data_IF_177382991461
#
_entry.id   IF_177382991461
#
_cell.length_a   1.000
_cell.length_b   1.000
_cell.length_c   1.000
_cell.angle_alpha   90.00
_cell.angle_beta   90.00
_cell.angle_gamma   90.00
#
_symmetry.space_group_name_H-M   'P 1'
#
loop_
_entity.id
_entity.type
_entity.pdbx_description
1 polymer ?
#
# COMPACT_ATOMS: atom_id res chain seq x y z
N UNK A 1 -9.71 0.14 8.32
CA UNK A 1 -7.71 -0.67 8.51
C UNK A 1 -7.95 -2.01 7.54
N UNK A 2 -8.80 -2.81 7.78
CA UNK A 2 -8.46 -4.32 7.45
C UNK A 2 -8.35 -4.51 5.27
N UNK A 3 -9.49 -3.43 5.02
CA UNK A 3 -9.95 -3.13 3.69
C UNK A 3 -8.35 -2.22 2.97
N UNK A 4 -7.64 -1.73 3.79
CA UNK A 4 -6.75 -0.95 2.92
C UNK A 4 -5.24 -1.92 3.27
N UNK A 5 -5.22 -2.69 3.96
CA UNK A 5 -4.26 -3.89 4.68
C UNK A 5 -4.58 -4.77 3.34
N UNK A 6 -5.60 -5.31 2.56
CA UNK A 6 -6.11 -6.27 1.92
C UNK A 6 -5.35 -5.75 0.13
N UNK A 7 -5.98 -4.60 0.49
CA UNK A 7 -5.46 -3.96 -1.13
C UNK A 7 -3.74 -3.58 -1.32
N UNK A 8 -2.96 -3.76 -0.19
CA UNK A 8 -1.67 -2.99 -0.05
C UNK A 8 -1.16 -4.58 -0.61
N UNK A 9 -1.87 -5.26 0.61
CA UNK A 9 -1.24 -7.12 0.14
C UNK A 9 -0.95 -7.78 -1.18
N UNK A 10 -2.56 -7.37 -2.16
CA UNK A 10 -2.76 -7.61 -2.90
C UNK A 10 -1.32 -6.75 -4.20
N UNK A 11 -1.14 -5.46 -3.77
CA UNK A 11 -0.53 -4.83 -4.69
C UNK A 11 1.33 -5.42 -4.72
N UNK A 12 1.46 -5.87 -3.70
CA UNK A 12 2.49 -6.36 -3.12
C UNK A 12 2.65 -7.87 -3.76
N UNK A 13 2.03 -8.84 -3.48
CA UNK A 13 1.87 -10.50 -4.40
C UNK A 13 1.67 -10.20 -6.23
N UNK A 14 0.86 -8.78 -6.46
CA UNK A 14 1.00 -8.93 -7.82
C UNK A 14 2.52 -8.57 -8.36
N UNK A 15 3.21 -7.94 -7.34
CA UNK A 15 4.15 -7.35 -8.08
C UNK A 15 5.21 -8.98 -7.93
N UNK A 16 5.06 -9.29 -6.68
CA UNK A 16 5.91 -10.75 -6.91
C UNK A 16 5.47 -11.58 -8.10
N UNK A 17 4.22 -11.96 -8.24
CA UNK A 17 3.74 -12.14 -9.55
C UNK A 17 4.36 -12.07 -10.88
N UNK A 18 4.39 -11.15 -11.03
CA UNK A 18 5.29 -10.32 -12.49
C UNK A 18 6.53 -10.11 -12.67
N UNK A 19 7.49 -10.25 -10.99
CA UNK A 19 8.73 -9.81 -11.54
C UNK A 19 9.65 -11.36 -11.08
N UNK A 20 9.23 -12.13 -10.10
CA UNK A 20 9.46 -13.21 -10.01
C UNK A 20 8.87 -14.43 -10.06
N UNK A 21 7.72 -14.47 -11.22
CA UNK A 21 7.35 -15.66 -11.31
C UNK A 21 6.59 -16.61 -10.33
N UNK A 22 5.80 -16.05 -9.12
CA UNK A 22 4.86 -16.37 -8.06
C UNK A 22 3.99 -16.98 -8.58
N UNK A 23 3.35 -18.14 -8.59
CA UNK A 23 1.99 -19.02 -9.08
C UNK A 23 1.60 -19.10 -7.82
N UNK A 24 -0.06 -19.49 -8.02
CA UNK A 24 -0.83 -19.67 -6.69
C UNK A 24 -0.62 -21.99 -7.23
N UNK A 25 -1.16 -22.46 -5.98
CA UNK A 25 -0.86 -22.40 -5.05
C UNK A 25 0.38 -21.66 -4.04
N UNK A 26 0.51 -20.72 -3.47
CA UNK A 26 1.60 -20.39 -3.10
C UNK A 26 1.79 -20.98 -1.82
N UNK A 27 3.57 -21.13 -2.25
CA UNK A 27 4.14 -22.62 -1.22
C UNK A 27 4.54 -21.39 -0.27
N UNK A 28 4.39 -21.87 1.01
CA UNK A 28 4.79 -21.44 2.55
C UNK A 28 5.31 -21.89 2.96
N UNK A 29 6.91 -21.83 3.42
CA UNK A 29 7.51 -22.74 4.47
C UNK A 29 6.99 -22.20 6.14
N UNK A 30 6.48 -23.14 6.96
CA UNK A 30 6.30 -22.19 8.34
C UNK A 30 7.18 -23.03 9.34
N UNK A 31 7.67 -22.10 9.97
CA UNK A 31 8.49 -22.29 11.17
C UNK A 31 8.07 -22.71 12.02
N UNK A 32 8.67 -23.27 13.35
CA UNK A 32 8.42 -24.09 14.55
C UNK A 32 8.04 -22.59 15.41
N UNK A 33 8.68 -21.82 15.98
CA UNK A 33 8.70 -20.25 16.51
C UNK A 33 7.44 -19.80 16.17
N UNK A 34 6.61 -19.68 15.26
CA UNK A 34 5.75 -19.13 14.28
C UNK A 34 4.49 -19.99 14.65
N UNK A 35 4.77 -21.08 14.70
CA UNK A 35 3.36 -22.36 15.20
C UNK A 35 3.38 -22.19 16.86
N UNK A 36 3.98 -22.13 17.45
CA UNK A 36 3.94 -21.56 18.80
C UNK A 36 3.32 -20.19 19.01
N UNK A 37 4.02 -19.17 18.26
CA UNK A 37 3.12 -17.91 18.29
C UNK A 37 1.69 -17.66 18.35
N UNK A 38 1.51 -18.83 16.57
CA UNK A 38 -0.03 -18.98 16.44
C UNK A 38 -0.75 -19.52 17.30
N UNK A 39 0.03 -20.58 18.10
CA UNK A 39 -1.07 -21.40 19.69
C UNK A 39 -1.49 -20.49 20.63
N UNK A 40 -0.29 -19.87 20.97
CA UNK A 40 -0.20 -18.81 21.95
C UNK A 40 -1.16 -17.90 21.73
N UNK A 41 -1.51 -17.35 21.09
CA UNK A 41 -2.39 -16.04 20.32
C UNK A 41 -4.05 -16.88 19.77
N UNK A 42 -3.84 -18.07 19.85
CA UNK A 42 -5.00 -18.58 19.20
C UNK A 42 -5.45 -18.62 17.85
N UNK A 43 -4.82 -18.27 16.96
CA UNK A 43 -4.61 -17.84 15.78
C UNK A 43 -4.87 -19.23 14.65
N UNK A 44 -5.96 -19.15 13.96
CA UNK A 44 -6.11 -20.63 13.00
C UNK A 44 -5.32 -20.46 11.61
N UNK A 45 -3.80 -20.82 11.71
CA UNK A 45 -2.90 -20.68 10.33
C UNK A 45 -3.52 -20.94 9.21
N UNK A 46 -4.31 -21.79 9.33
CA UNK A 46 -4.78 -22.06 7.64
C UNK A 46 -5.50 -20.61 6.76
N UNK A 47 -6.65 -20.66 8.09
CA UNK A 47 -7.14 -19.68 7.08
C UNK A 47 -6.82 -18.25 7.45
N UNK A 48 -6.04 -17.44 8.47
CA UNK A 48 -5.37 -16.73 8.57
C UNK A 48 -4.17 -16.74 7.12
N UNK A 49 -3.39 -17.47 6.84
CA UNK A 49 -2.36 -17.20 5.65
C UNK A 49 -3.39 -17.20 4.16
N UNK A 50 -5.01 -17.97 4.32
CA UNK A 50 -5.42 -18.03 2.78
C UNK A 50 -6.18 -16.26 3.22
N UNK A 51 -6.61 -16.04 4.43
CA UNK A 51 -6.92 -14.35 4.40
C UNK A 51 -5.78 -13.64 3.94
N UNK A 52 -4.51 -13.68 4.37
CA UNK A 52 -3.59 -12.73 4.07
C UNK A 52 -2.84 -12.67 2.52
N UNK A 53 -3.46 -13.85 2.23
CA UNK A 53 -2.24 -13.90 0.85
C UNK A 53 -3.66 -13.97 -0.05
N UNK A 54 -5.08 -13.94 0.25
CA UNK A 54 -6.28 -13.73 -0.68
C UNK A 54 -6.45 -14.84 -2.06
N UNK A 55 -5.57 -16.15 -1.78
CA UNK A 55 -5.32 -16.68 -2.66
C UNK A 55 -5.32 -17.98 -2.46
N UNK A 56 -5.30 -19.11 -2.85
CA UNK A 56 -5.30 -20.40 -2.33
C UNK A 56 -3.35 -21.10 -1.72
N UNK A 57 -3.10 -21.26 -0.67
CA UNK A 57 -2.25 -21.36 0.10
C UNK A 57 -1.63 -23.17 0.27
N UNK A 58 -0.39 -23.70 0.05
CA UNK A 58 0.14 -24.65 0.21
C UNK A 58 1.33 -24.05 1.55
N UNK A 59 0.75 -24.55 2.99
CA UNK A 59 1.38 -24.43 3.76
C UNK A 59 2.01 -25.70 4.04
N UNK A 60 3.72 -25.63 4.11
CA UNK A 60 4.93 -26.52 4.06
C UNK A 60 5.24 -26.09 5.36
N UNK A 61 5.53 -27.48 6.05
CA UNK A 61 6.66 -27.64 6.96
C UNK A 61 8.12 -28.26 6.81
N UNK A 62 9.37 -27.77 7.39
CA UNK A 62 10.15 -28.86 7.06
C UNK A 62 10.51 -29.73 8.22
N UNK A 63 11.14 -30.39 7.77
CA UNK A 63 11.61 -31.70 8.53
C UNK A 63 12.38 -31.33 10.10
N UNK A 64 13.21 -30.87 9.55
CA UNK A 64 14.10 -29.77 11.21
C UNK A 64 13.12 -29.21 11.89
N UNK A 65 12.23 -28.26 11.37
CA UNK A 65 10.97 -27.66 12.01
C UNK A 65 10.27 -28.22 12.71
N UNK A 66 9.99 -29.67 12.39
CA UNK A 66 9.26 -30.72 12.96
C UNK A 66 9.82 -30.89 14.12
N UNK A 67 11.20 -31.47 13.86
CA UNK A 67 11.95 -32.23 14.61
C UNK A 67 11.92 -31.09 16.24
N UNK A 68 12.35 -29.86 16.08
CA UNK A 68 11.85 -28.91 16.82
C UNK A 68 11.13 -28.78 17.88
N UNK A 69 10.29 -28.99 17.08
CA UNK A 69 8.60 -29.03 17.76
C UNK A 69 8.85 -30.52 18.38
N UNK A 70 8.88 -31.81 18.02
CA UNK A 70 9.03 -32.59 19.14
C UNK A 70 9.81 -32.32 20.32
N UNK A 71 11.43 -31.71 20.02
CA UNK A 71 11.88 -31.58 21.44
C UNK A 71 11.13 -30.62 22.09
N UNK A 72 10.21 -30.37 22.37
CA UNK A 72 9.35 -29.32 23.27
C UNK A 72 8.28 -30.45 23.95
N UNK A 73 8.29 -31.52 23.70
CA UNK A 73 7.45 -32.78 24.81
C UNK A 73 5.86 -32.37 24.40
N UNK A 74 5.30 -32.91 25.75
CA UNK A 74 4.12 -32.25 26.07
C UNK A 74 3.61 -31.54 25.69
N UNK A 75 3.83 -30.08 26.32
CA UNK A 75 3.49 -29.04 26.09
C UNK A 75 3.55 -28.18 24.88
N UNK A 76 4.05 -29.07 23.51
CA UNK A 76 4.01 -28.55 22.15
C UNK A 76 2.67 -29.49 21.43
N UNK A 77 2.51 -30.56 22.13
CA UNK A 77 1.77 -32.13 21.42
C UNK A 77 0.47 -30.97 20.31
N UNK A 78 -0.11 -30.06 21.03
CA UNK A 78 -1.32 -29.49 20.49
C UNK A 78 -0.81 -28.52 19.38
N UNK A 79 0.44 -27.89 18.91
CA UNK A 79 1.41 -27.10 18.00
C UNK A 79 1.47 -28.29 16.77
N UNK A 80 2.21 -29.95 17.42
CA UNK A 80 2.71 -30.75 16.76
C UNK A 80 1.17 -31.40 15.69
N UNK A 81 -0.13 -31.24 16.32
CA UNK A 81 -1.01 -31.87 15.90
C UNK A 81 -1.60 -30.98 14.62
N UNK A 82 -1.73 -29.35 14.58
CA UNK A 82 -1.59 -29.15 13.92
C UNK A 82 -0.65 -28.45 12.57
N UNK A 83 0.72 -29.06 13.43
CA UNK A 83 1.80 -28.95 12.08
C UNK A 83 1.77 -30.54 11.20
N UNK A 84 1.03 -31.30 11.95
CA UNK A 84 0.84 -32.65 11.23
C UNK A 84 -0.30 -32.49 10.00
N UNK A 85 -1.13 -31.34 9.52
CA UNK A 85 -1.91 -30.88 8.82
C UNK A 85 -1.41 -30.87 7.68
N UNK A 86 -0.13 -30.10 7.92
CA UNK A 86 0.73 -29.17 6.46
C UNK A 86 1.56 -29.96 5.98
N UNK A 87 1.96 -29.71 4.49
CA UNK A 87 2.35 -30.45 3.94
C UNK A 87 3.89 -30.65 4.48
N UNK A 88 4.64 -31.98 4.63
CA UNK A 88 6.20 -32.06 4.79
C UNK A 88 6.93 -31.76 3.84
N UNK A 89 7.78 -30.77 3.75
CA UNK A 89 8.96 -30.73 3.14
C UNK A 89 10.18 -31.73 3.59
N UNK A 90 10.95 -32.12 2.66
CA UNK A 90 11.93 -33.11 2.97
C UNK A 90 13.29 -31.94 2.44
N UNK A 91 13.83 -31.58 3.91
CA UNK A 91 14.86 -30.81 3.37
C UNK A 91 16.56 -31.20 3.49
N UNK A 92 16.38 -32.69 3.31
CA UNK A 92 17.78 -33.55 3.39
C UNK A 92 18.86 -33.36 4.57
N UNK A 93 18.17 -33.10 5.45
CA UNK A 93 19.05 -32.64 6.89
C UNK A 93 18.88 -33.86 8.10
N UNK A 94 19.32 -35.03 7.59
CA UNK A 94 18.73 -36.62 8.16
C UNK A 94 20.09 -36.83 9.43
N UNK A 95 19.41 -36.96 11.08
CA UNK A 95 19.84 -37.47 12.02
C UNK A 95 20.84 -36.67 12.38
N UNK A 96 22.39 -36.89 12.69
CA UNK A 96 23.45 -35.59 13.42
C UNK A 96 23.18 -34.61 12.67
N UNK A 97 22.83 -34.70 11.18
CA UNK A 97 22.82 -33.21 10.22
C UNK A 97 21.68 -31.74 10.62
N UNK A 98 20.69 -32.75 12.05
CA UNK A 98 19.27 -31.88 12.17
C UNK A 98 20.03 -30.63 12.12
N UNK A 99 19.68 -29.34 11.41
CA UNK A 99 20.03 -28.06 11.90
C UNK A 99 18.96 -27.69 12.61
N UNK A 100 19.28 -26.49 13.31
CA UNK A 100 18.01 -25.10 13.94
C UNK A 100 17.08 -24.80 13.01
N UNK A 101 15.84 -24.54 13.39
CA UNK A 101 14.71 -24.79 12.03
C UNK A 101 15.06 -23.03 11.21
N UNK A 102 15.37 -22.62 11.79
CA UNK A 102 16.03 -21.10 10.88
C UNK A 102 17.16 -21.40 10.16
N UNK A 103 17.82 -22.03 10.26
CA UNK A 103 18.94 -22.34 9.27
C UNK A 103 18.60 -23.40 8.20
N UNK A 104 17.72 -24.74 8.30
CA UNK A 104 17.58 -25.31 7.53
C UNK A 104 16.69 -24.13 6.23
N UNK A 105 15.53 -23.42 6.88
CA UNK A 105 14.56 -22.73 6.16
C UNK A 105 15.60 -21.64 5.10
N UNK A 106 16.86 -21.09 5.87
CA UNK A 106 17.85 -20.51 5.21
C UNK A 106 18.26 -21.42 4.13
N UNK A 107 18.75 -22.44 4.01
CA UNK A 107 19.37 -23.15 3.15
C UNK A 107 18.58 -23.56 2.41
N UNK A 108 17.00 -23.46 2.64
CA UNK A 108 16.33 -23.83 1.60
C UNK A 108 15.96 -22.85 0.60
N UNK A 109 15.27 -21.52 0.81
CA UNK A 109 15.43 -20.69 0.29
C UNK A 109 16.38 -19.75 -0.25
N UNK A 110 17.81 -19.55 0.40
CA UNK A 110 19.09 -19.47 0.04
C UNK A 110 19.22 -20.37 -1.06
N UNK A 111 19.07 -20.19 -2.31
CA UNK A 111 20.29 -21.19 -3.34
C UNK A 111 20.78 -20.50 -3.99
N UNK A 112 22.12 -20.04 -3.96
CA UNK A 112 23.13 -18.88 -4.91
C UNK A 112 22.58 -17.75 -4.57
N UNK A 113 21.85 -17.47 -3.59
CA UNK A 113 21.42 -15.38 -3.37
C UNK A 113 20.08 -15.67 -4.12
N UNK A 114 19.60 -16.76 -4.49
CA UNK A 114 17.73 -16.56 -5.20
C UNK A 114 17.28 -17.39 -4.80
N UNK A 115 16.05 -16.85 -4.75
CA UNK A 115 14.76 -18.14 -4.53
C UNK A 115 14.35 -18.82 -5.57
N UNK A 116 14.85 -19.64 -5.48
CA UNK A 116 14.82 -20.72 -7.04
C UNK A 116 13.58 -21.36 -7.12
N UNK A 117 12.79 -21.45 -5.71
CA UNK A 117 11.50 -22.32 -5.51
C UNK A 117 10.41 -21.27 -5.08
N UNK A 118 11.09 -20.46 -5.04
CA UNK A 118 9.84 -19.05 -4.81
C UNK A 118 8.93 -19.51 -3.70
N UNK A 119 9.75 -19.79 -2.38
CA UNK A 119 8.97 -19.75 -1.09
C UNK A 119 8.26 -18.68 -1.08
N UNK A 120 7.38 -18.37 0.30
CA UNK A 120 7.30 -17.70 0.91
C UNK A 120 7.11 -17.83 2.71
N UNK A 121 7.80 -17.52 3.21
CA UNK A 121 8.33 -17.41 4.57
C UNK A 121 7.75 -17.37 5.36
N UNK A 122 6.97 -17.70 6.64
CA UNK A 122 6.44 -17.48 7.75
C UNK A 122 6.84 -17.78 8.91
N UNK A 123 8.04 -16.74 10.27
CA UNK A 123 9.06 -17.29 10.69
C UNK A 123 8.91 -15.82 11.98
N UNK A 124 8.62 -16.26 13.15
CA UNK A 124 8.83 -15.09 14.14
C UNK A 124 10.36 -14.67 14.23
N UNK A 125 11.29 -14.84 13.94
CA UNK A 125 12.61 -15.27 14.14
C UNK A 125 12.99 -13.93 13.61
N UNK A 126 13.58 -12.54 14.20
CA UNK A 126 13.85 -11.47 13.98
C UNK A 126 15.12 -11.70 12.89
N UNK A 127 16.19 -12.76 13.63
CA UNK A 127 17.55 -12.82 12.52
C UNK A 127 17.11 -13.42 11.29
N UNK A 128 16.30 -14.55 11.35
CA UNK A 128 15.82 -15.26 9.98
C UNK A 128 15.19 -13.95 8.62
N UNK A 129 14.33 -13.06 9.45
CA UNK A 129 14.15 -12.47 8.61
C UNK A 129 15.13 -11.23 7.83
N UNK A 130 15.74 -10.81 9.00
CA UNK A 130 16.95 -10.32 8.86
C UNK A 130 17.99 -10.38 7.18
N UNK A 131 17.93 -11.86 8.06
CA UNK A 131 18.87 -12.44 6.64
C UNK A 131 18.33 -12.52 5.20
N UNK A 132 16.85 -13.00 5.24
CA UNK A 132 16.23 -13.66 4.26
C UNK A 132 15.67 -11.77 3.57
N UNK A 133 15.65 -11.05 3.98
CA UNK A 133 15.61 -9.69 3.67
C UNK A 133 16.44 -9.30 2.00
N UNK A 134 17.96 -9.85 2.71
CA UNK A 134 18.88 -9.79 2.25
C UNK A 134 18.49 -10.26 0.72
N UNK A 135 17.67 -11.32 0.03
CA UNK A 135 17.49 -12.30 -0.93
C UNK A 135 16.36 -11.17 -1.59
N UNK A 136 16.37 -11.43 -3.04
CA UNK A 136 15.33 -10.55 -3.19
C UNK A 136 14.22 -11.65 -4.02
N UNK A 137 12.88 -11.54 -3.72
CA UNK A 137 11.83 -12.02 -4.43
C UNK A 137 11.54 -12.83 -3.32
N UNK A 138 11.66 -12.74 -1.95
CA UNK A 138 11.17 -13.77 -0.69
C UNK A 138 9.55 -12.74 -0.17
N UNK A 139 8.86 -13.16 0.51
CA UNK A 139 7.37 -13.14 1.06
C UNK A 139 7.78 -12.92 2.06
N UNK A 140 7.95 -12.43 3.17
CA UNK A 140 8.06 -12.33 4.55
C UNK A 140 7.09 -12.42 5.57
N UNK A 141 6.10 -13.23 6.23
CA UNK A 141 5.05 -13.14 6.86
C UNK A 141 5.50 -13.41 8.58
N UNK A 142 4.68 -12.74 9.52
CA UNK A 142 4.95 -12.93 10.67
C UNK A 142 3.65 -12.24 11.81
N UNK A 143 3.40 -13.11 13.09
CA UNK A 143 2.40 -12.51 13.69
C UNK A 143 3.18 -11.30 14.76
N UNK A 144 1.61 -10.38 14.54
CA UNK A 144 1.79 -9.13 15.63
C UNK A 144 1.01 -8.98 16.71
N UNK A 145 0.97 -9.55 17.56
CA UNK A 145 -0.17 -10.20 18.80
C UNK A 145 -0.88 -11.13 18.31
N UNK A 146 -2.49 -10.87 17.30
CA UNK A 146 -3.36 -11.87 17.42
C UNK A 146 -3.20 -11.79 15.67
N UNK A 147 -2.56 -11.01 14.93
CA UNK A 147 -2.78 -10.30 13.52
C UNK A 147 -1.45 -11.22 12.54
N UNK A 148 -1.61 -11.87 11.52
CA UNK A 148 -0.56 -12.31 10.45
C UNK A 148 -0.46 -10.96 9.68
N UNK A 149 0.66 -10.99 9.59
CA UNK A 149 0.89 -9.82 9.06
C UNK A 149 2.14 -9.95 7.62
N UNK A 150 1.50 -9.96 6.64
CA UNK A 150 2.41 -9.75 5.40
C UNK A 150 3.56 -8.65 5.23
N UNK A 151 4.98 -8.78 5.35
CA UNK A 151 5.71 -7.68 5.56
C UNK A 151 6.00 -6.84 4.08
N UNK A 152 6.01 -5.53 4.28
CA UNK A 152 6.04 -4.69 2.92
C UNK A 152 7.74 -5.47 1.84
N UNK A 153 7.61 -5.09 0.87
CA UNK A 153 8.68 -5.39 0.19
C UNK A 153 10.19 -5.25 0.85
N UNK A 154 11.46 -5.99 0.78
CA UNK A 154 12.60 -5.97 1.17
C UNK A 154 13.26 -4.88 0.20
N UNK A 155 14.43 -4.46 0.66
CA UNK A 155 15.19 -3.33 0.05
C UNK A 155 16.13 -4.35 -1.43
N UNK A 156 15.93 -5.07 -1.02
CA UNK A 156 16.83 -6.56 -1.98
C UNK A 156 16.09 -6.43 -3.21
N UNK A 157 14.65 -6.43 -3.12
CA UNK A 157 13.20 -6.67 -3.88
C UNK A 157 12.88 -5.62 -4.54
N UNK A 158 13.39 -4.70 -4.04
CA UNK A 158 12.65 -3.28 -4.56
C UNK A 158 14.05 -2.79 -5.05
N UNK A 159 15.00 -3.15 -5.41
CA UNK A 159 16.46 -2.63 -6.12
C UNK A 159 16.14 -3.79 -7.31
N UNK A 160 16.13 -5.27 -7.07
CA UNK A 160 15.82 -5.54 -8.29
C UNK A 160 14.67 -5.28 -9.25
N UNK A 161 13.41 -4.91 -8.63
CA UNK A 161 12.55 -4.68 -9.67
C UNK A 161 13.54 -3.50 -10.19
N UNK A 162 13.71 -2.38 -9.69
CA UNK A 162 14.12 -1.15 -10.57
C UNK A 162 15.08 -1.38 -10.87
N UNK A 163 16.17 -2.42 -11.18
CA UNK A 163 17.22 -2.94 -12.46
C UNK A 163 16.54 -3.10 -13.19
N UNK A 164 15.65 -4.67 -12.75
CA UNK A 164 14.79 -4.49 -14.32
C UNK A 164 13.88 -3.64 -15.06
N UNK A 165 13.42 -2.73 -14.21
CA UNK A 165 12.74 -1.67 -14.85
C UNK A 165 13.49 -0.98 -15.95
N UNK A 166 14.71 -0.54 -15.29
CA UNK A 166 15.98 0.44 -15.90
C UNK A 166 16.19 -0.48 -17.09
N UNK A 167 15.80 -1.50 -16.91
CA UNK A 167 16.83 -2.52 -17.96
C UNK A 167 16.01 -2.58 -19.61
N UNK A 168 14.49 -2.30 -18.83
CA UNK A 168 13.36 -2.59 -19.99
C UNK A 168 12.88 -1.35 -20.63
N UNK A 169 13.11 -0.04 -19.31
CA UNK A 169 12.93 1.28 -20.13
C UNK A 169 14.11 2.46 -20.71
N UNK A 170 15.26 1.27 -19.92
CA UNK A 170 16.34 2.36 -20.28
C UNK A 170 17.15 2.83 -21.65
N UNK A 171 17.03 3.79 -22.33
CA UNK A 171 18.04 3.85 -23.90
C UNK A 171 18.68 2.64 -24.15
N UNK A 172 18.39 2.18 -25.43
CA UNK A 172 19.27 1.61 -26.20
C UNK A 172 20.48 1.34 -25.92
N UNK A 173 21.77 0.60 -26.36
CA UNK A 173 23.40 1.49 -26.06
C UNK A 173 23.84 2.05 -26.79
N UNK A 174 23.11 1.41 -28.38
CA UNK A 174 23.04 2.67 -29.52
C UNK A 174 22.60 4.14 -29.30
N UNK A 175 21.11 4.03 -28.27
CA UNK A 175 20.58 5.37 -28.63
C UNK A 175 21.46 5.93 -27.36
N UNK A 176 22.03 5.44 -26.54
CA UNK A 176 22.90 5.79 -25.02
C UNK A 176 24.34 6.85 -25.65
N UNK A 177 25.37 5.79 -26.62
CA UNK A 177 25.62 6.26 -27.25
C UNK A 177 25.82 7.43 -28.17
N UNK A 178 24.71 7.34 -29.12
CA UNK A 178 23.96 8.57 -30.04
C UNK A 178 23.94 9.88 -28.91
N UNK A 179 23.59 9.54 -27.74
CA UNK A 179 23.31 10.96 -27.12
C UNK A 179 24.24 11.51 -26.17
N UNK A 180 25.53 10.28 -26.02
CA UNK A 180 26.25 10.58 -25.24
C UNK A 180 27.81 11.49 -26.00
N UNK A 181 27.02 11.66 -27.41
CA UNK A 181 28.00 12.85 -27.81
C UNK A 181 29.46 12.03 -28.59
N UNK A 182 29.39 11.26 -28.56
CA UNK A 182 30.59 10.25 -29.31
C UNK A 182 30.94 10.83 -30.42
N UNK A 183 31.51 12.02 -31.00
CA UNK A 183 31.26 12.18 -32.83
C UNK A 183 32.01 11.17 -33.01
N UNK A 184 31.52 10.31 -34.20
CA UNK A 184 32.13 9.25 -34.87
C UNK A 184 33.80 9.97 -35.61
N UNK A 185 34.67 9.68 -35.19
CA UNK A 185 35.84 9.84 -36.08
C UNK A 185 35.98 10.04 -37.32
N UNK A 186 35.57 11.19 -38.29
CA UNK A 186 35.40 10.81 -39.73
C UNK A 186 37.15 11.05 -40.05
N UNK A 187 37.28 9.81 -40.66
CA UNK A 187 38.80 9.39 -40.99
C UNK A 187 39.29 11.16 -41.49
N UNK A 188 39.99 11.77 -41.43
CA UNK A 188 40.96 12.74 -42.25
C UNK A 188 40.50 14.06 -41.87
N UNK A 189 40.67 14.63 -40.55
CA UNK A 189 41.22 15.65 -40.53
C UNK A 189 42.12 15.89 -39.10
N UNK A 190 43.67 16.03 -39.03
CA UNK A 190 44.63 16.55 -37.87
C UNK A 190 44.30 17.63 -37.08
N UNK A 191 44.52 17.14 -35.88
CA UNK A 191 44.49 18.54 -34.49
C UNK A 191 43.85 19.62 -34.72
N UNK A 192 43.08 19.90 -33.62
CA UNK A 192 42.95 20.53 -32.89
C UNK A 192 42.02 20.26 -31.63
N UNK A 193 42.57 20.87 -30.67
CA UNK A 193 41.95 20.59 -28.97
C UNK A 193 40.90 21.71 -28.74
N UNK A 194 39.55 21.12 -28.78
CA UNK A 194 38.65 21.80 -27.76
C UNK A 194 37.63 21.27 -27.28
N UNK A 195 38.53 20.13 -26.33
CA UNK A 195 37.48 19.51 -25.10
C UNK A 195 37.21 20.25 -23.85
N UNK A 196 36.73 21.34 -23.50
CA UNK A 196 36.46 22.23 -23.01
C UNK A 196 35.39 22.75 -23.12
N UNK A 197 34.72 23.54 -23.87
CA UNK A 197 33.96 24.59 -24.07
C UNK A 197 32.27 23.98 -23.89
N UNK A 198 31.83 22.80 -24.40
CA UNK A 198 30.66 22.15 -24.19
C UNK A 198 29.91 21.78 -22.90
N UNK A 199 30.95 22.04 -22.02
CA UNK A 199 31.14 21.58 -20.40
C UNK A 199 30.41 22.93 -19.86
N UNK A 200 31.34 23.96 -20.02
CA UNK A 200 31.56 25.44 -19.48
C UNK A 200 30.32 26.29 -19.95
N UNK A 201 29.78 26.13 -21.54
CA UNK A 201 28.52 26.45 -21.52
C UNK A 201 27.10 25.84 -21.09
N UNK A 202 27.32 24.62 -20.39
CA UNK A 202 25.85 23.74 -20.18
C UNK A 202 26.13 24.29 -18.39
N UNK A 203 26.78 24.54 -17.75
CA UNK A 203 26.99 24.71 -16.70
C UNK A 203 26.53 26.37 -16.55
N UNK A 204 27.11 27.31 -17.21
CA UNK A 204 26.59 28.64 -16.82
C UNK A 204 25.16 28.66 -17.62
N UNK A 205 25.08 27.97 -18.66
CA UNK A 205 23.15 27.91 -18.56
C UNK A 205 22.30 27.33 -17.53
N UNK A 206 22.82 26.68 -16.87
CA UNK A 206 22.33 25.47 -15.92
C UNK A 206 22.35 26.61 -14.56
N UNK A 207 23.56 27.48 -14.65
CA UNK A 207 23.51 28.96 -13.30
C UNK A 207 22.81 29.46 -13.67
N UNK A 208 22.56 30.29 -15.03
CA UNK A 208 21.50 31.26 -15.45
C UNK A 208 19.75 31.16 -14.81
N UNK A 209 19.46 29.76 -15.11
CA UNK A 209 17.99 29.16 -14.90
C UNK A 209 18.04 29.37 -13.49
N UNK A 210 18.94 29.20 -12.81
CA UNK A 210 19.07 28.92 -11.19
C UNK A 210 18.55 30.29 -10.92
N UNK A 211 19.45 31.04 -11.12
CA UNK A 211 19.53 32.19 -10.89
C UNK A 211 18.04 33.58 -11.57
N UNK A 212 17.39 33.17 -12.25
CA UNK A 212 16.25 33.24 -12.71
C UNK A 212 15.19 32.57 -12.52
N UNK A 213 15.32 31.22 -11.63
CA UNK A 213 14.03 30.44 -11.28
C UNK A 213 14.39 30.81 -9.74
N UNK A 214 15.17 31.94 -9.00
CA UNK A 214 15.04 32.30 -7.60
C UNK A 214 14.39 33.93 -7.97
N UNK A 215 13.97 34.92 -8.96
CA UNK A 215 13.37 35.79 -9.36
C UNK A 215 12.32 35.63 -9.68
N UNK A 216 11.27 35.71 -9.03
CA UNK A 216 9.76 36.07 -9.29
C UNK A 216 8.52 35.07 -8.95
N UNK A 217 8.43 34.45 -8.13
CA UNK A 217 7.21 33.86 -7.98
C UNK A 217 6.58 35.30 -7.12
N UNK A 218 5.82 36.10 -8.13
CA UNK A 218 4.92 37.06 -7.97
C UNK A 218 3.34 36.33 -7.42
N UNK A 219 2.83 37.49 -6.98
CA UNK A 219 1.17 36.68 -6.17
C UNK A 219 0.29 36.24 -7.96
N UNK A 220 -0.19 34.86 -7.58
CA UNK A 220 -1.04 34.20 -8.76
C UNK A 220 -2.11 34.76 -9.17
N UNK A 221 -1.75 35.51 -10.30
CA UNK A 221 -3.10 35.99 -11.22
C UNK A 221 -3.97 34.96 -10.82
N UNK A 222 -5.44 35.28 -11.40
CA UNK A 222 -5.97 34.24 -11.32
C UNK A 222 -6.51 34.44 -12.92
N UNK A 223 -6.87 33.01 -13.26
CA UNK A 223 -6.41 32.02 -14.21
C UNK A 223 -7.57 32.69 -15.22
N UNK A 224 -6.91 33.75 -16.77
CA UNK A 224 -7.49 34.02 -17.58
C UNK A 224 -8.90 33.43 -17.99
N UNK A 225 -9.13 32.31 -17.81
CA UNK A 225 -10.92 32.35 -18.05
C UNK A 225 -11.73 32.22 -17.25
N UNK A 226 -11.23 32.75 -15.56
CA UNK A 226 -12.00 33.12 -14.72
C UNK A 226 -12.69 34.77 -15.13
N UNK A 227 -12.17 34.90 -15.88
CA UNK A 227 -12.32 37.11 -15.35
C UNK A 227 -13.45 36.80 -16.56
N UNK A 228 -14.86 37.03 -16.71
CA UNK A 228 -15.70 37.64 -17.33
C UNK A 228 -15.63 38.41 -18.09
N UNK A 229 -15.38 39.02 -19.13
CA UNK A 229 -14.93 39.50 -19.97
C UNK A 229 -15.80 41.14 -19.77
N UNK A 230 -15.19 42.44 -19.69
CA UNK A 230 -15.96 43.36 -19.14
C UNK A 230 -16.98 43.87 -20.56
N UNK A 231 -18.22 43.87 -19.92
CA UNK A 231 -18.97 44.46 -21.12
C UNK A 231 -19.40 46.04 -20.78
N UNK A 232 -18.98 46.56 -22.64
CA UNK A 232 -19.43 47.52 -22.82
C UNK A 232 -20.72 48.34 -22.77
N UNK A 233 -20.86 49.25 -21.51
CA UNK A 233 -22.32 49.63 -21.90
C UNK A 233 -21.72 50.95 -22.51
N UNK A 234 -22.98 50.93 -23.22
CA UNK A 234 -23.33 52.22 -24.61
C UNK A 234 -24.21 53.27 -24.20
N UNK A 235 -24.28 54.10 -23.32
CA UNK A 235 -25.00 55.32 -22.97
C UNK A 235 -25.65 55.57 -23.89
N UNK A 236 -27.05 56.01 -23.14
CA UNK A 236 -27.94 57.05 -23.92
C UNK A 236 -29.12 56.91 -22.56
N UNK A 237 -29.08 58.11 -22.05
CA UNK A 237 -30.38 58.56 -21.02
C UNK A 237 -31.49 59.50 -22.23
N UNK A 238 -32.59 59.87 -21.42
CA UNK A 238 -33.07 59.97 -20.17
C UNK A 238 -34.44 60.03 -20.27
N UNK A 239 -35.19 59.89 -19.11
CA UNK A 239 -36.47 60.54 -18.88
C UNK A 239 -37.38 59.73 -17.31
N UNK A 240 -37.78 60.34 -16.17
CA UNK A 240 -38.77 60.42 -15.60
C UNK A 240 -39.95 59.60 -15.18
N UNK A 241 -40.05 59.13 -13.98
CA UNK A 241 -41.26 59.67 -13.05
C UNK A 241 -42.40 58.49 -12.70
N UNK A 242 -42.01 58.02 -11.54
CA UNK A 242 -43.44 57.95 -10.80
C UNK A 242 -44.67 56.73 -10.73
N UNK A 243 -44.10 56.04 -10.05
CA UNK A 243 -45.37 55.66 -8.99
C UNK A 243 -45.78 54.02 -8.39
N UNK A 244 -45.88 53.86 -7.37
CA UNK A 244 -47.03 53.58 -6.34
C UNK A 244 -46.24 52.96 -5.11
N UNK A 245 -47.15 53.49 -3.77
CA UNK A 245 -46.84 53.07 -2.77
C UNK A 245 -47.63 52.07 -2.33
N UNK A 246 -47.66 51.01 -1.28
CA UNK A 246 -48.24 51.30 0.18
C UNK A 246 -47.73 50.00 1.10
N UNK A 247 -47.63 49.96 2.43
CA UNK A 247 -48.13 50.07 3.79
C UNK A 247 -47.82 48.62 4.15
N UNK A 248 -47.56 48.69 5.17
CA UNK A 248 -47.99 49.16 6.62
C UNK A 248 -46.96 49.04 7.78
N UNK A 249 -46.55 49.91 8.42
CA UNK A 249 -46.64 50.66 10.07
C UNK A 249 -47.62 49.24 10.81
N UNK A 250 -46.55 49.83 11.86
CA UNK A 250 -47.05 49.79 12.98
C UNK A 250 -45.80 49.81 14.16
N UNK A 251 -45.60 50.49 15.34
CA UNK A 251 -44.75 50.58 16.41
C UNK A 251 -45.31 50.99 17.30
N UNK A 252 -45.19 50.85 18.70
CA UNK A 252 -44.92 51.20 20.47
C UNK A 252 -43.60 51.44 20.94
N UNK A 253 -43.35 52.38 21.54
CA UNK A 253 -42.13 53.21 22.12
C UNK A 253 -42.77 52.10 23.61
N UNK A 254 -41.32 52.50 24.71
CA UNK A 254 -40.87 53.39 25.59
C UNK A 254 -40.32 52.67 26.83
N UNK A 255 -39.02 53.36 27.33
CA UNK A 255 -38.58 53.80 28.50
C UNK A 255 -38.19 52.37 29.21
N UNK A 256 -37.15 52.69 30.18
CA UNK A 256 -35.95 53.86 30.56
C UNK A 256 -35.04 52.65 31.48
N UNK A 257 -34.07 53.27 31.90
CA UNK A 257 -33.12 53.44 32.85
C UNK A 257 -32.07 51.92 33.18
N UNK A 258 -30.67 52.28 32.52
CA UNK A 258 -29.55 52.10 33.48
C UNK A 258 -29.32 50.42 34.26
N UNK A 259 -27.79 50.79 34.44
CA UNK A 259 -27.12 50.13 35.27
C UNK A 259 -25.94 48.46 35.30
N UNK A 260 -24.91 48.54 34.73
CA UNK A 260 -23.88 47.82 35.29
C UNK A 260 -23.57 46.79 34.99
N UNK A 261 -22.33 46.34 34.71
CA UNK A 261 -21.16 45.29 35.55
C UNK A 261 -20.94 44.24 34.29
N UNK A 262 -20.11 43.49 33.62
CA UNK A 262 -18.97 43.14 33.43
C UNK A 262 -19.47 41.51 32.77
N UNK A 263 -18.59 40.92 32.13
CA UNK A 263 -17.86 39.65 31.77
C UNK A 263 -18.21 39.53 30.69
N UNK A 264 -17.12 39.38 29.94
CA UNK A 264 -16.86 38.41 28.86
C UNK A 264 -17.19 36.82 29.04
N UNK A 265 -17.34 36.93 27.65
CA UNK A 265 -17.11 34.93 27.00
C UNK A 265 -18.12 35.11 26.18
N UNK A 266 -17.91 35.54 24.85
CA UNK A 266 -18.53 34.34 23.56
C UNK A 266 -18.01 33.11 23.12
N UNK A 267 -18.54 31.85 23.33
CA UNK A 267 -18.29 30.94 22.81
C UNK A 267 -19.45 30.62 21.83
N UNK A 268 -18.64 30.66 20.07
CA UNK A 268 -19.23 31.04 18.91
C UNK A 268 -20.14 29.22 18.81
N UNK A 269 -21.35 29.41 18.57
CA UNK A 269 -22.10 28.10 18.24
C UNK A 269 -22.15 27.94 16.74
N UNK A 270 -21.50 27.13 16.50
CA UNK A 270 -21.38 26.32 14.95
C UNK A 270 -22.89 26.15 14.67
N UNK A 271 -23.07 26.49 13.54
CA UNK A 271 -24.29 26.32 12.24
C UNK A 271 -24.63 24.46 11.46
N UNK A 272 -25.60 24.31 12.48
CA UNK A 272 -25.33 22.92 11.66
C UNK A 272 -26.54 23.21 10.48
N UNK A 273 -25.91 22.63 9.47
CA UNK A 273 -26.82 22.50 7.92
C UNK A 273 -27.99 21.87 8.15
N UNK A 274 -29.54 21.83 8.23
CA UNK A 274 -30.69 20.87 7.64
C UNK A 274 -30.34 19.89 6.44
N UNK A 275 -30.29 18.85 6.51
CA UNK A 275 -30.91 18.69 5.03
C UNK A 275 -32.22 17.92 5.52
N UNK A 276 -33.31 18.60 4.45
CA UNK A 276 -34.87 18.58 4.59
C UNK A 276 -34.82 16.80 3.92
N UNK A 277 -36.37 15.92 5.15
CA UNK A 277 -37.04 14.63 4.44
C UNK A 277 -38.36 14.93 3.58
N UNK A 278 -37.98 13.44 3.17
CA UNK A 278 -39.82 13.53 2.84
C UNK A 278 -39.81 11.87 2.78
N UNK A 279 -40.57 11.44 3.69
CA UNK A 279 -41.35 10.39 3.53
C UNK A 279 -41.50 9.08 2.08
N UNK A 280 -41.80 7.94 2.16
CA UNK A 280 -42.16 7.44 3.26
C UNK A 280 -43.49 6.53 2.44
N UNK A 281 -43.71 5.05 2.59
CA UNK A 281 -44.72 4.35 2.31
C UNK A 281 -44.21 2.59 2.32
N UNK A 282 -44.86 1.97 3.55
CA UNK A 282 -44.83 0.74 4.13
C UNK A 282 -45.53 0.08 3.69
N UNK A 283 -45.79 -1.34 4.45
CA UNK A 283 -46.64 -2.37 4.64
C UNK A 283 -46.69 -3.30 3.56
N UNK A 284 -47.23 -4.75 3.26
CA UNK A 284 -46.91 -5.71 4.54
C UNK A 284 -47.00 -7.66 4.31
N UNK A 285 -47.02 -8.25 4.83
CA UNK A 285 -47.18 -9.44 4.99
C UNK A 285 -46.83 -10.34 4.13
N UNK A 286 -46.57 -11.74 4.51
CA UNK A 286 -47.35 -13.03 4.96
C UNK A 286 -46.33 -13.72 4.95
N UNK A 287 -46.61 -14.88 5.96
CA UNK A 287 -46.34 -16.62 6.44
C UNK A 287 -45.78 -17.39 5.73
N UNK A 288 -44.74 -18.40 6.57
CA UNK A 288 -45.10 -19.55 5.81
C UNK A 288 -43.87 -20.84 6.35
N UNK A 289 -44.68 -20.99 7.55
CA UNK A 289 -44.46 -22.36 8.36
C UNK A 289 -44.86 -23.47 7.90
N UNK A 290 -44.20 -24.66 7.90
CA UNK A 290 -44.29 -26.02 7.68
C UNK A 290 -42.98 -27.19 7.24
N UNK A 291 -42.60 -28.32 7.54
CA UNK A 291 -43.44 -28.95 8.71
C UNK A 291 -43.16 -30.52 7.75
N UNK A 292 -42.14 -31.09 8.86
CA UNK A 292 -41.80 -32.24 8.94
C UNK A 292 -42.24 -33.60 7.70
N UNK A 293 -41.43 -34.76 8.37
CA UNK A 293 -41.53 -35.96 7.46
C UNK A 293 -40.36 -36.69 6.37
N UNK A 294 -39.63 -37.43 6.22
CA UNK A 294 -40.02 -38.82 6.79
C UNK A 294 -39.01 -39.46 5.50
N UNK A 295 -38.50 -40.71 6.36
CA UNK A 295 -38.22 -41.95 5.64
C UNK A 295 -36.90 -42.46 4.86
N UNK A 296 -35.96 -43.50 5.64
CA UNK A 296 -35.84 -44.79 5.08
C UNK A 296 -34.74 -45.18 3.70
N UNK A 297 -33.75 -45.60 3.97
CA UNK A 297 -32.91 -46.34 3.28
C UNK A 297 -31.82 -47.00 4.06
N UNK A 298 -31.82 -48.20 4.32
CA UNK A 298 -31.20 -49.30 4.83
C UNK A 298 -31.25 -50.41 3.68
N UNK A 299 -29.82 -50.20 2.85
CA UNK A 299 -29.45 -51.89 2.21
C UNK A 299 -28.22 -51.65 1.72
#
# INVERSE_FOLDING_TARGET
MRQKRAKAYRKLLHSYTRHFGFRTPYQILVDADFLQTAHASKIDVAAALRRTMQDDVKPMITQCCMAALYKLGREGQAVVDVAKEFERRKCGHFGDKTKESGECIRSLVNIEGENKHRYCVATQSYDLRGELRGIAGVPLMFINRAVLILEPESDATAQFKLREERQKLGLSTYEKELLSGKKRKREGEEDNVVGGEALDEIERTREEKEKKRLKKLGPKAPNPLSVKKKKKETSTGPKDANGAQNNTREGVMEESAEAQEAGEIKSGKRRRRRRGNKNGGEEDHANGSGGEGGDESDF
#
